data_IF_372381456949
#
_entry.id   IF_372381456949
#
_cell.length_a   1.000
_cell.length_b   1.000
_cell.length_c   1.000
_cell.angle_alpha   90.00
_cell.angle_beta   90.00
_cell.angle_gamma   90.00
#
_symmetry.space_group_name_H-M   'P 1'
#
loop_
_entity.id
_entity.type
_entity.pdbx_description
1 polymer ?
#
# COMPACT_ATOMS: atom_id res chain seq x y z
N UNK A 1 -2.29 15.41 -48.23
CA UNK A 1 -2.59 15.87 -46.62
C UNK A 1 -2.70 14.79 -45.60
N UNK A 2 -1.68 14.48 -45.48
CA UNK A 2 -1.65 13.42 -44.24
C UNK A 2 -1.74 13.76 -42.94
N UNK A 3 -3.00 14.47 -41.83
CA UNK A 3 -2.84 14.71 -41.00
C UNK A 3 -2.33 14.07 -39.93
N UNK A 4 -1.45 13.82 -39.12
CA UNK A 4 -0.83 13.05 -38.23
C UNK A 4 -1.25 12.99 -36.51
N UNK A 5 -1.98 12.31 -36.03
CA UNK A 5 -2.68 12.31 -35.04
C UNK A 5 -1.95 11.76 -33.93
N UNK A 6 -1.39 13.23 -33.59
CA UNK A 6 -0.26 12.67 -32.20
C UNK A 6 -1.48 12.40 -31.08
N UNK A 7 -1.26 11.13 -30.79
CA UNK A 7 -1.94 10.73 -29.38
C UNK A 7 -0.93 11.21 -28.05
N UNK A 8 -1.27 12.38 -27.58
CA UNK A 8 -0.80 12.65 -26.42
C UNK A 8 -1.55 12.25 -25.11
N UNK A 9 -0.66 10.86 -24.92
CA UNK A 9 -0.39 9.91 -23.58
C UNK A 9 0.26 10.63 -22.58
N UNK A 10 -0.98 11.97 -22.42
CA UNK A 10 -0.79 12.60 -20.60
C UNK A 10 -0.39 11.92 -19.82
N UNK A 11 0.88 11.94 -19.71
CA UNK A 11 1.73 10.66 -18.11
C UNK A 11 0.33 11.33 -16.70
N UNK A 12 -0.66 10.64 -16.36
CA UNK A 12 -1.01 11.17 -15.14
C UNK A 12 -0.48 10.38 -13.99
N UNK A 13 0.78 10.50 -13.77
CA UNK A 13 2.01 9.98 -12.48
C UNK A 13 2.07 11.37 -11.46
N UNK A 14 0.69 11.25 -10.82
CA UNK A 14 1.10 12.05 -9.56
C UNK A 14 -0.32 12.20 -8.76
N UNK A 15 0.05 11.45 -7.53
CA UNK A 15 -1.04 11.92 -6.51
C UNK A 15 -0.91 10.65 -5.18
N UNK A 16 0.07 10.11 -4.87
CA UNK A 16 0.47 9.24 -3.84
C UNK A 16 1.11 10.16 -2.86
N UNK A 17 1.90 11.09 -3.32
CA UNK A 17 2.85 11.65 -2.66
C UNK A 17 1.97 12.67 -1.60
N UNK A 18 1.39 13.08 -1.42
CA UNK A 18 0.62 13.79 -0.73
C UNK A 18 -0.30 13.59 0.39
N UNK A 19 -0.51 12.02 0.55
CA UNK A 19 -0.92 11.49 1.85
C UNK A 19 -0.58 12.02 3.35
N UNK A 20 0.93 12.19 3.05
CA UNK A 20 1.45 12.39 4.63
C UNK A 20 2.28 14.01 3.95
N UNK A 21 1.34 14.88 4.20
CA UNK A 21 1.71 16.42 4.28
C UNK A 21 2.99 17.03 5.32
N UNK A 22 3.75 17.32 5.32
CA UNK A 22 4.67 18.13 6.02
C UNK A 22 4.05 19.44 6.72
N UNK A 23 3.47 19.23 7.66
CA UNK A 23 3.05 20.13 9.00
C UNK A 23 2.06 19.98 9.80
N UNK A 24 1.73 19.23 9.76
CA UNK A 24 0.54 17.84 9.99
C UNK A 24 1.19 17.79 11.63
N UNK A 25 0.67 17.88 12.66
CA UNK A 25 1.11 17.22 14.04
C UNK A 25 1.21 15.85 14.09
N UNK A 26 2.51 15.22 14.71
CA UNK A 26 2.45 14.53 14.68
C UNK A 26 1.60 12.93 14.95
N UNK A 27 1.35 11.92 14.86
CA UNK A 27 0.50 11.07 14.67
C UNK A 27 0.77 10.51 16.20
N UNK A 28 -0.64 10.38 17.14
CA UNK A 28 -0.54 9.41 18.10
C UNK A 28 -0.75 8.03 17.94
N UNK A 29 0.04 7.33 18.76
CA UNK A 29 0.30 5.84 19.20
C UNK A 29 -1.25 5.25 18.55
N UNK A 30 -2.41 5.66 18.76
CA UNK A 30 -3.92 5.32 18.24
C UNK A 30 -3.91 5.39 16.95
N UNK A 31 -3.78 6.52 16.28
CA UNK A 31 -3.29 7.10 15.08
C UNK A 31 -2.66 6.39 14.43
N UNK A 32 -1.46 5.85 14.75
CA UNK A 32 -0.49 5.52 13.98
C UNK A 32 -1.02 3.89 14.26
N UNK A 33 -1.30 2.89 14.86
CA UNK A 33 -1.76 2.10 15.32
C UNK A 33 -3.28 2.08 13.66
N UNK A 34 -3.99 2.82 13.56
CA UNK A 34 -5.09 2.85 12.45
C UNK A 34 -4.42 3.08 10.92
N UNK A 35 -3.73 4.36 11.26
CA UNK A 35 -2.57 4.29 9.92
C UNK A 35 -2.16 3.17 9.19
N UNK A 36 -1.43 2.07 10.13
CA UNK A 36 -0.81 1.10 10.17
C UNK A 36 -1.84 -0.20 9.55
N UNK A 37 -2.99 -0.45 10.74
CA UNK A 37 -3.77 -1.04 10.08
C UNK A 37 -4.60 -1.03 8.89
N UNK A 38 -5.09 0.46 8.10
CA UNK A 38 -5.85 0.37 7.18
C UNK A 38 -4.70 0.29 6.14
N UNK A 39 -3.88 0.88 5.92
CA UNK A 39 -2.75 0.45 5.18
C UNK A 39 -2.63 -1.03 4.36
N UNK A 40 -2.57 -1.81 5.57
CA UNK A 40 -2.35 -3.45 5.34
C UNK A 40 -3.72 -4.35 5.25
N UNK A 41 -4.96 -3.30 5.44
CA UNK A 41 -6.12 -4.02 4.97
C UNK A 41 -6.31 -3.68 3.73
N UNK A 42 -6.12 -2.57 3.00
CA UNK A 42 -6.11 -1.76 1.43
C UNK A 42 -5.45 -3.01 0.27
N UNK A 43 -3.55 -3.09 1.13
CA UNK A 43 -3.02 -3.94 0.32
C UNK A 43 -3.77 -5.35 0.19
N UNK A 44 -4.08 -6.25 0.91
CA UNK A 44 -5.09 -7.35 1.48
C UNK A 44 -6.38 -7.29 0.14
N UNK A 45 -6.59 -5.94 0.22
CA UNK A 45 -7.86 -5.92 -0.83
C UNK A 45 -7.21 -6.12 -2.40
N UNK A 46 -6.42 -4.77 -2.78
CA UNK A 46 -5.49 -5.07 -3.61
C UNK A 46 -5.28 -6.35 -4.07
N UNK A 47 -4.54 -7.02 -3.51
CA UNK A 47 -4.08 -8.43 -3.49
C UNK A 47 -5.07 -9.63 -4.06
N UNK A 48 -6.15 -10.00 -3.20
CA UNK A 48 -7.32 -10.19 -3.63
C UNK A 48 -8.17 -9.77 -4.66
N UNK A 49 -7.98 -8.53 -5.63
CA UNK A 49 -8.35 -8.46 -6.48
C UNK A 49 -7.84 -8.60 -7.71
N UNK A 50 -6.22 -8.77 -7.48
CA UNK A 50 -5.31 -9.10 -8.53
C UNK A 50 -5.61 -11.21 -8.75
N UNK A 51 -5.56 -11.39 -7.84
CA UNK A 51 -6.09 -12.76 -7.75
C UNK A 51 -7.22 -13.21 -8.42
N UNK A 52 -8.85 -12.47 -8.27
CA UNK A 52 -9.34 -12.70 -8.82
C UNK A 52 -9.82 -12.34 -10.56
N UNK A 53 -8.34 -11.33 -10.99
CA UNK A 53 -8.14 -10.46 -12.66
C UNK A 53 -6.92 -11.64 -13.16
N UNK A 54 -6.05 -11.75 -12.60
CA UNK A 54 -4.89 -12.41 -13.10
C UNK A 54 -4.60 -13.56 -13.43
N UNK A 55 -4.21 -13.96 -14.39
CA UNK A 55 -3.67 -15.34 -15.50
C UNK A 55 -2.21 -15.78 -14.81
N UNK A 56 -1.59 -14.45 -14.54
CA UNK A 56 0.28 -14.64 -14.77
C UNK A 56 0.27 -15.22 -13.54
N UNK A 57 1.16 -15.93 -13.71
CA UNK A 57 1.38 -17.26 -12.65
C UNK A 57 2.71 -15.96 -11.73
N UNK A 58 3.25 -15.19 -11.87
CA UNK A 58 4.17 -13.91 -11.24
C UNK A 58 3.57 -13.27 -10.13
N UNK A 59 2.12 -12.59 -10.96
CA UNK A 59 1.30 -11.71 -10.52
C UNK A 59 0.25 -12.62 -9.52
N UNK A 60 0.18 -13.94 -9.46
CA UNK A 60 -0.50 -14.61 -9.11
C UNK A 60 0.14 -14.79 -7.43
N UNK A 61 1.00 -15.12 -7.93
CA UNK A 61 2.05 -15.93 -6.51
C UNK A 61 2.49 -14.59 -5.15
N UNK A 62 2.72 -13.06 -6.40
CA UNK A 62 2.90 -12.20 -5.77
C UNK A 62 1.94 -11.70 -4.75
N UNK A 63 0.09 -11.92 -5.16
CA UNK A 63 -0.34 -11.44 -4.55
C UNK A 63 -1.07 -12.19 -3.39
N UNK A 64 -0.52 -13.19 -3.82
CA UNK A 64 -0.98 -14.51 -2.51
C UNK A 64 -0.17 -14.29 -1.45
N UNK A 65 1.28 -13.48 -1.87
CA UNK A 65 2.29 -12.95 -1.03
C UNK A 65 1.62 -12.23 0.07
N UNK A 66 1.36 -10.90 -0.86
CA UNK A 66 0.89 -9.74 0.30
C UNK A 66 -0.42 -10.17 0.78
N UNK A 67 -1.45 -11.15 0.64
CA UNK A 67 -2.43 -11.24 1.57
C UNK A 67 -2.15 -11.87 2.30
N UNK A 68 -1.35 -13.34 2.57
CA UNK A 68 -0.77 -14.02 3.62
C UNK A 68 0.53 -12.96 4.37
N UNK A 69 0.80 -12.29 4.46
CA UNK A 69 2.17 -11.36 5.03
C UNK A 69 1.06 -10.67 5.49
N UNK A 70 0.14 -9.18 5.32
CA UNK A 70 -0.54 -8.48 5.73
C UNK A 70 -1.57 -8.71 6.31
N UNK A 71 -2.15 -10.06 6.17
CA UNK A 71 -3.00 -10.66 7.18
C UNK A 71 -2.55 -11.02 8.39
N UNK A 72 -0.95 -11.57 8.46
CA UNK A 72 -0.45 -11.81 9.52
C UNK A 72 0.17 -10.54 10.08
N UNK A 73 0.20 -9.80 10.02
CA UNK A 73 1.08 -8.28 10.40
C UNK A 73 -0.14 -7.74 11.11
N UNK A 74 -1.48 -7.78 10.34
CA UNK A 74 -2.75 -7.06 10.50
C UNK A 74 -3.14 -7.69 12.18
N UNK A 75 -3.25 -9.12 12.01
CA UNK A 75 -3.63 -9.75 13.03
C UNK A 75 -2.74 -9.28 14.00
N UNK A 76 -1.01 -9.79 13.94
CA UNK A 76 -0.74 -8.86 15.19
C UNK A 76 -0.75 -7.53 15.62
N UNK A 77 -1.23 -6.52 14.65
CA UNK A 77 -1.55 -5.13 15.21
C UNK A 77 -2.87 -5.34 15.98
N UNK A 78 -3.61 -6.25 15.68
CA UNK A 78 -5.00 -6.34 16.42
C UNK A 78 -4.68 -6.54 18.07
N UNK A 79 -3.62 -7.96 17.71
CA UNK A 79 -3.50 -8.37 18.92
C UNK A 79 -2.51 -7.25 19.72
N UNK A 80 -1.66 -6.41 19.29
CA UNK A 80 -1.23 -5.52 20.16
C UNK A 80 -1.99 -4.21 20.21
N UNK A 81 -2.97 -4.10 20.03
CA UNK A 81 -3.76 -2.44 20.53
C UNK A 81 -4.79 -3.43 21.37
N UNK A 82 -5.06 -5.00 21.36
CA UNK A 82 -5.91 -5.66 22.49
C UNK A 82 -5.60 -5.55 23.52
N UNK A 83 -4.10 -5.90 23.26
CA UNK A 83 -2.79 -6.17 24.98
C UNK A 83 -2.51 -4.52 25.48
N UNK A 84 -2.50 -3.52 24.29
CA UNK A 84 -2.49 -2.53 25.35
C UNK A 84 -3.34 -1.63 25.63
N UNK A 85 -4.51 -1.86 25.79
CA UNK A 85 -6.07 -1.46 25.52
C UNK A 85 -6.00 -0.24 25.02
N UNK A 86 -5.86 -0.43 23.59
CA UNK A 86 -5.33 1.13 23.13
C UNK A 86 -6.68 0.99 21.99
N UNK A 87 -7.47 2.02 21.74
CA UNK A 87 -8.20 1.76 20.33
C UNK A 87 -7.87 2.80 19.34
N UNK A 88 -7.60 1.82 18.55
CA UNK A 88 -7.28 2.56 17.21
C UNK A 88 -7.88 4.07 16.98
N UNK A 89 -7.64 5.09 16.23
CA UNK A 89 -8.04 6.18 16.18
C UNK A 89 -8.15 6.71 14.48
N UNK A 90 -9.24 6.73 14.05
CA UNK A 90 -9.68 7.06 12.51
C UNK A 90 -8.86 8.89 12.72
N UNK A 91 -8.62 9.06 11.54
CA UNK A 91 -7.44 10.18 11.26
C UNK A 91 -7.48 10.52 9.47
N UNK A 92 -6.92 11.97 9.24
CA UNK A 92 -7.03 12.17 7.77
C UNK A 92 -6.19 11.83 6.98
N UNK A 93 -5.04 11.03 7.50
CA UNK A 93 -3.98 10.38 6.42
C UNK A 93 -4.99 8.98 6.09
N UNK A 94 -5.69 8.02 7.24
CA UNK A 94 -6.24 6.83 7.18
C UNK A 94 -7.38 6.98 6.06
N UNK A 95 -7.76 7.87 6.07
CA UNK A 95 -9.37 8.56 5.25
C UNK A 95 -8.80 8.62 3.62
N UNK A 96 -7.39 9.55 3.59
CA UNK A 96 -7.11 10.07 2.05
C UNK A 96 -6.53 8.13 1.60
N UNK A 97 -5.87 7.68 2.92
CA UNK A 97 -5.09 6.31 2.04
C UNK A 97 -6.69 5.36 1.25
N UNK A 98 -7.81 5.25 2.53
CA UNK A 98 -8.47 4.72 2.18
C UNK A 98 -9.58 5.34 0.67
N UNK A 99 -9.51 6.28 0.50
CA UNK A 99 -10.25 7.02 -0.35
C UNK A 99 -9.20 7.04 -1.72
N UNK A 100 -7.50 7.16 -1.92
CA UNK A 100 -6.92 6.90 -2.93
C UNK A 100 -6.77 5.55 -3.48
N UNK A 101 -6.79 4.55 -2.26
CA UNK A 101 -7.20 2.87 -2.85
C UNK A 101 -8.17 2.36 -3.21
N UNK A 102 -9.66 2.87 -2.53
CA UNK A 102 -10.71 2.54 -3.39
C UNK A 102 -10.99 3.63 -4.98
N UNK A 103 -10.21 4.59 -5.28
CA UNK A 103 -10.42 5.34 -6.34
C UNK A 103 -9.37 4.52 -7.32
N UNK A 104 -8.28 3.86 -7.04
CA UNK A 104 -7.45 2.96 -8.04
C UNK A 104 -7.74 1.62 -8.11
N UNK A 105 -8.73 1.16 -7.23
CA UNK A 105 -9.55 -0.18 -7.40
C UNK A 105 -10.09 -0.25 -8.35
N UNK A 106 -11.31 1.13 -8.33
CA UNK A 106 -11.68 1.52 -9.39
C UNK A 106 -11.65 1.59 -10.64
N UNK A 107 -9.95 1.76 -10.57
CA UNK A 107 -9.73 1.80 -11.99
C UNK A 107 -8.81 0.76 -12.80
N UNK A 108 -8.47 0.16 -12.08
CA UNK A 108 -7.85 -1.16 -11.99
C UNK A 108 -8.89 -2.14 -12.78
N UNK A 109 -10.28 -2.11 -11.99
CA UNK A 109 -11.08 -3.45 -12.04
C UNK A 109 -11.79 -3.16 -13.31
N UNK A 110 -11.23 -1.34 -14.20
CA UNK A 110 -11.61 -1.63 -15.67
C UNK A 110 -10.83 -2.79 -16.78
N UNK A 111 -9.82 -2.67 -15.80
CA UNK A 111 -8.29 -3.43 -16.66
C UNK A 111 -9.09 -4.78 -16.82
N UNK A 112 -7.93 -6.03 -18.10
CA UNK A 112 -7.92 -7.09 -17.78
C UNK A 112 -6.50 -7.59 -18.52
N UNK A 113 -6.47 -8.90 -18.30
CA UNK A 113 -4.88 -9.28 -18.78
C UNK A 113 -3.92 -8.76 -18.56
N UNK A 114 -3.36 -8.65 -19.40
CA UNK A 114 -1.63 -8.15 -19.34
C UNK A 114 -1.97 -6.13 -18.79
N UNK A 115 -3.21 -5.91 -19.29
CA UNK A 115 -2.87 -3.95 -19.26
C UNK A 115 -3.18 -4.03 -17.16
N UNK A 116 -4.03 -5.18 -16.66
CA UNK A 116 -4.35 -5.17 -15.59
C UNK A 116 -2.72 -5.71 -14.16
N UNK A 117 -2.56 -6.60 -14.66
CA UNK A 117 -0.90 -7.07 -14.19
C UNK A 117 -0.32 -5.81 -14.25
N UNK A 118 0.00 -5.17 -15.20
CA UNK A 118 0.97 -4.35 -15.41
C UNK A 118 0.59 -2.79 -14.92
N UNK A 119 -0.63 -2.97 -14.67
CA UNK A 119 -1.31 -1.26 -13.41
C UNK A 119 -1.39 -2.13 -12.01
N UNK A 120 -1.52 -3.17 -11.95
CA UNK A 120 -1.72 -3.73 -10.41
C UNK A 120 -0.08 -3.57 -10.03
N UNK A 121 0.73 -4.35 -10.94
CA UNK A 121 2.02 -4.38 -10.28
C UNK A 121 2.43 -3.07 -9.50
N UNK A 122 2.50 -1.84 -10.92
CA UNK A 122 2.87 -0.93 -10.68
C UNK A 122 2.58 0.15 -9.95
N UNK A 123 1.03 -0.26 -9.38
CA UNK A 123 0.62 0.38 -8.03
C UNK A 123 1.26 -0.53 -6.64
N UNK A 124 1.19 -1.67 -7.03
CA UNK A 124 2.12 -2.06 -5.67
C UNK A 124 3.51 -1.81 -5.41
N UNK A 125 4.22 -1.40 -6.21
CA UNK A 125 5.81 -0.70 -6.43
C UNK A 125 5.13 0.68 -5.69
N UNK A 126 4.92 1.54 -5.83
CA UNK A 126 3.93 3.30 -5.91
C UNK A 126 3.98 3.05 -4.21
N UNK A 127 3.06 1.68 -4.04
CA UNK A 127 1.89 1.96 -2.73
C UNK A 127 3.27 1.53 -1.66
N UNK A 128 4.39 0.57 -2.00
CA UNK A 128 4.67 0.21 -1.17
C UNK A 128 5.85 1.00 -0.59
N UNK A 129 6.98 1.97 -1.80
CA UNK A 129 7.57 2.79 -1.82
C UNK A 129 6.57 4.14 -0.72
N UNK A 130 5.61 4.76 -0.67
CA UNK A 130 4.75 5.61 0.01
C UNK A 130 5.13 4.90 1.41
N UNK A 131 4.19 3.57 1.64
CA UNK A 131 4.28 3.13 2.96
C UNK A 131 5.49 3.23 3.84
N UNK A 132 6.41 2.26 3.06
CA UNK A 132 7.84 2.48 3.39
C UNK A 132 8.73 3.89 4.21
N UNK A 133 8.20 5.02 2.75
CA UNK A 133 9.09 6.55 3.78
C UNK A 133 8.22 6.61 4.35
N UNK A 134 7.07 6.51 4.74
CA UNK A 134 5.89 6.84 5.87
C UNK A 134 6.49 6.31 6.89
N UNK A 135 6.91 4.75 6.75
CA UNK A 135 6.61 4.41 8.08
C UNK A 135 8.48 4.51 8.64
N UNK A 136 9.39 4.78 7.74
CA UNK A 136 10.93 5.53 8.30
C UNK A 136 10.68 6.63 8.98
N UNK A 137 10.02 7.33 8.22
CA UNK A 137 10.12 9.29 8.03
C UNK A 137 8.96 9.69 9.12
N UNK A 138 8.07 9.30 9.44
CA UNK A 138 7.11 9.54 10.10
C UNK A 138 6.57 8.72 10.84
N UNK A 139 5.86 7.69 11.17
CA UNK A 139 5.69 6.75 12.15
C UNK A 139 6.19 5.87 12.61
N UNK A 140 7.41 5.26 12.46
CA UNK A 140 8.33 4.71 13.49
C UNK A 140 9.13 5.92 14.71
N UNK A 141 9.48 7.01 13.98
CA UNK A 141 9.96 8.19 14.97
C UNK A 141 8.89 8.86 15.67
N UNK A 142 7.99 8.55 15.38
CA UNK A 142 6.41 9.66 16.13
C UNK A 142 5.93 8.46 17.37
N UNK A 143 6.26 7.12 16.93
CA UNK A 143 5.08 6.03 18.16
C UNK A 143 6.40 6.08 19.56
N UNK A 144 5.36 6.48 20.26
CA UNK A 144 6.06 6.23 21.38
C UNK A 144 5.85 5.19 22.74
N UNK A 145 5.16 4.07 22.05
CA UNK A 145 5.26 2.28 22.62
C UNK A 145 5.91 2.24 22.32
N UNK A 146 7.22 1.19 22.73
CA UNK A 146 8.23 0.78 22.56
C UNK A 146 7.59 -0.43 21.62
N UNK A 147 6.56 -1.28 22.20
CA UNK A 147 5.86 -2.38 21.20
C UNK A 147 5.47 -2.21 19.71
N UNK A 148 4.79 -1.30 19.86
CA UNK A 148 4.02 -0.45 18.75
C UNK A 148 5.37 -0.06 17.76
N UNK A 149 6.36 0.16 18.38
CA UNK A 149 7.50 0.99 17.16
C UNK A 149 8.34 -0.82 17.11
N UNK A 150 8.48 -1.36 18.05
CA UNK A 150 8.74 -2.60 17.15
C UNK A 150 8.10 -3.26 16.36
N UNK A 151 6.71 -3.86 16.31
CA UNK A 151 6.16 -3.89 15.16
C UNK A 151 6.27 -3.22 13.99
N UNK A 152 6.23 -2.18 14.31
CA UNK A 152 6.08 -0.76 12.94
C UNK A 152 8.15 -1.28 12.15
N UNK A 153 8.62 -1.50 12.99
CA UNK A 153 10.19 -1.56 12.38
C UNK A 153 9.90 -3.00 11.82
N UNK A 154 9.53 -4.04 12.38
CA UNK A 154 9.12 -5.04 11.82
C UNK A 154 8.64 -5.54 10.41
N UNK A 155 7.42 -4.83 10.61
CA UNK A 155 6.48 -4.60 9.14
C UNK A 155 7.41 -4.01 8.09
N UNK A 156 8.27 -2.43 8.48
CA UNK A 156 8.97 -2.04 7.73
C UNK A 156 10.16 -3.42 6.54
N UNK A 157 10.56 -4.15 7.44
CA UNK A 157 11.50 -4.68 6.94
C UNK A 157 11.31 -5.47 5.84
N UNK A 158 9.55 -6.46 6.04
CA UNK A 158 8.74 -6.84 5.59
C UNK A 158 8.17 -6.52 3.94
N UNK A 159 8.10 -4.97 4.70
CA UNK A 159 7.61 -4.55 3.42
C UNK A 159 8.38 -3.63 2.30
N UNK A 160 9.70 -3.60 2.61
CA UNK A 160 10.75 -3.10 1.50
C UNK A 160 11.04 -4.48 1.26
N UNK A 161 11.29 -5.66 1.30
CA UNK A 161 10.95 -7.06 0.69
C UNK A 161 9.57 -7.00 -0.23
N UNK A 162 8.10 -6.88 0.06
CA UNK A 162 7.54 -6.50 -0.49
C UNK A 162 7.71 -5.76 -1.64
N UNK A 163 8.13 -4.35 -1.90
CA UNK A 163 8.73 -3.65 -2.73
C UNK A 163 9.60 -4.13 -3.92
N UNK A 164 10.68 -5.13 -3.49
CA UNK A 164 11.66 -5.18 -4.37
C UNK A 164 11.04 -6.44 -5.07
N UNK A 165 10.26 -7.29 -4.30
CA UNK A 165 9.53 -8.34 -5.48
C UNK A 165 8.44 -7.93 -6.24
N UNK A 166 7.94 -6.74 -5.86
CA UNK A 166 6.94 -5.90 -6.87
C UNK A 166 7.90 -5.62 -8.19
N UNK A 167 8.90 -4.73 -7.62
CA UNK A 167 10.03 -4.29 -8.85
C UNK A 167 10.28 -5.15 -9.79
N UNK A 168 10.77 -5.96 -9.32
CA UNK A 168 11.14 -7.40 -9.67
C UNK A 168 9.89 -8.12 -10.65
N UNK A 169 8.75 -8.23 -10.33
CA UNK A 169 7.38 -8.90 -11.27
C UNK A 169 7.26 -7.48 -12.18
N UNK A 170 7.24 -6.28 -11.59
CA UNK A 170 7.18 -5.27 -13.23
C UNK A 170 8.42 -5.07 -13.66
N UNK A 171 9.83 -5.33 -13.73
CA UNK A 171 10.15 -5.59 -14.62
C UNK A 171 10.14 -6.73 -15.57
N UNK A 172 9.80 -8.05 -15.34
CA UNK A 172 9.60 -9.28 -16.20
C UNK A 172 7.86 -8.86 -16.82
N UNK A 173 7.08 -8.35 -16.59
CA UNK A 173 6.42 -7.90 -17.49
C UNK A 173 6.07 -6.94 -18.52
N UNK A 174 7.37 -6.59 -18.87
CA UNK A 174 7.59 -5.84 -19.98
C UNK A 174 7.42 -6.03 -21.20
#
# INVERSE_FOLDING_TARGET
MLARLRAAVAALCLLAGGAFAQGAAKPSDPQIAHIAYTAGVLDVTAAKQAISKSKNKEVLDFAQEMVRDHEAVNKQALDLVKKLNVTPEDNDTSRSLSKAAADKQAELAKLNGAAYDKAYVANEVAFHKTVNGALETLLIPSAKNPELKSLLQTGLKLFQGHQQHAEHVAAALK
#
